data_IF_554220910779
#
_entry.id   IF_554220910779
#
_cell.length_a   1.000
_cell.length_b   1.000
_cell.length_c   1.000
_cell.angle_alpha   90.00
_cell.angle_beta   90.00
_cell.angle_gamma   90.00
#
_symmetry.space_group_name_H-M   'P 1'
#
loop_
_entity.id
_entity.type
_entity.pdbx_description
1 polymer ?
#
# COMPACT_ATOMS: atom_id res chain seq x y z
N UNK A 1 13.88 26.58 0.66
CA UNK A 1 13.74 25.40 1.46
C UNK A 1 12.74 24.74 0.37
N UNK A 2 13.83 23.45 -0.11
CA UNK A 2 12.86 22.27 -0.88
C UNK A 2 12.20 21.43 -0.33
N UNK A 3 11.39 21.09 -0.84
CA UNK A 3 10.83 19.73 -0.51
C UNK A 3 11.00 19.12 0.15
N UNK A 4 12.52 18.44 -0.09
CA UNK A 4 13.78 17.50 -0.21
C UNK A 4 14.19 17.91 1.54
N UNK A 5 14.50 18.76 1.37
CA UNK A 5 15.21 19.29 2.93
C UNK A 5 14.17 19.27 4.05
N UNK A 6 13.08 19.58 3.84
CA UNK A 6 11.98 19.26 4.71
C UNK A 6 11.70 18.11 4.92
N UNK A 7 11.30 17.28 4.35
CA UNK A 7 11.45 15.98 4.46
C UNK A 7 12.16 15.30 5.21
N UNK A 8 13.89 15.61 4.73
CA UNK A 8 14.90 15.29 5.51
C UNK A 8 14.88 15.86 7.10
N UNK A 9 14.53 16.81 7.38
CA UNK A 9 14.07 17.38 8.56
C UNK A 9 13.41 16.64 9.91
N UNK A 10 12.48 15.95 8.63
CA UNK A 10 11.45 14.92 9.61
C UNK A 10 11.81 13.96 10.23
N UNK A 11 11.57 13.93 11.91
CA UNK A 11 11.62 12.11 12.50
C UNK A 11 10.48 10.92 11.79
N UNK A 12 11.27 10.01 12.09
CA UNK A 12 10.37 8.86 11.18
C UNK A 12 8.77 8.80 11.93
N UNK A 13 8.29 9.01 12.82
CA UNK A 13 7.02 10.00 13.50
C UNK A 13 6.80 10.86 12.79
N UNK A 14 7.07 12.19 12.41
CA UNK A 14 6.91 12.99 11.65
C UNK A 14 6.73 12.21 9.98
N UNK A 15 7.18 11.56 9.45
CA UNK A 15 7.13 11.42 7.93
C UNK A 15 6.07 10.74 8.09
N UNK A 16 5.98 9.77 8.71
CA UNK A 16 4.44 8.95 9.27
C UNK A 16 3.28 9.64 8.85
N UNK A 17 2.97 10.57 9.86
CA UNK A 17 1.86 11.37 9.97
C UNK A 17 1.88 12.51 8.86
N UNK A 18 2.97 12.81 8.31
CA UNK A 18 2.89 13.57 7.34
C UNK A 18 2.53 12.74 5.56
N UNK A 19 2.70 11.67 5.82
CA UNK A 19 2.12 10.50 4.20
C UNK A 19 0.76 10.35 4.71
N UNK A 20 0.30 10.43 5.98
CA UNK A 20 -1.18 9.87 6.52
C UNK A 20 -1.77 11.34 6.11
N UNK A 21 -1.45 12.47 6.39
CA UNK A 21 -2.17 13.96 6.22
C UNK A 21 -1.96 14.31 4.51
N UNK A 22 -1.20 13.99 3.81
CA UNK A 22 -0.49 13.80 2.24
C UNK A 22 -1.45 13.00 1.78
N UNK A 23 -1.50 11.70 2.25
CA UNK A 23 -2.84 10.63 1.94
C UNK A 23 -3.99 11.12 1.67
N UNK A 24 -4.65 11.64 3.30
CA UNK A 24 -5.78 11.81 3.20
C UNK A 24 -6.41 13.31 2.16
N UNK A 25 -5.53 14.15 1.87
CA UNK A 25 -5.84 15.21 1.25
C UNK A 25 -5.35 14.48 -0.08
N UNK A 26 -4.55 14.24 -0.51
CA UNK A 26 -4.98 13.22 -2.24
C UNK A 26 -6.26 11.97 -2.62
N UNK A 27 -6.07 11.61 -1.63
CA UNK A 27 -7.50 10.75 -1.74
C UNK A 27 -9.02 11.51 -1.61
N UNK A 28 -9.17 12.84 -1.21
CA UNK A 28 -10.29 13.38 -1.68
C UNK A 28 -10.73 13.75 -3.07
N UNK A 29 -10.15 14.07 -3.49
CA UNK A 29 -9.76 13.68 -5.17
C UNK A 29 -9.01 13.06 -6.17
N UNK A 30 -9.52 11.79 -6.29
CA UNK A 30 -9.00 10.53 -6.94
C UNK A 30 -9.17 10.87 -8.25
N UNK A 31 -10.25 12.09 -8.96
CA UNK A 31 -9.90 12.17 -10.69
C UNK A 31 -8.75 12.95 -11.08
N UNK A 32 -8.04 13.84 -10.18
CA UNK A 32 -7.11 14.57 -10.07
C UNK A 32 -5.90 14.60 -10.02
N UNK A 33 -5.37 13.40 -9.40
CA UNK A 33 -4.07 12.99 -8.80
C UNK A 33 -3.66 11.67 -9.72
N UNK A 34 -3.13 11.78 -10.87
CA UNK A 34 -2.28 11.15 -11.55
C UNK A 34 -1.22 10.42 -10.75
N UNK A 35 -1.17 9.06 -10.39
CA UNK A 35 -0.24 8.34 -10.01
C UNK A 35 0.71 8.71 -10.56
N UNK A 36 1.83 8.49 -9.73
CA UNK A 36 3.25 8.42 -10.52
C UNK A 36 3.94 7.56 -11.07
N UNK A 37 4.63 8.03 -12.29
CA UNK A 37 5.24 7.06 -13.33
C UNK A 37 5.50 5.63 -12.67
N UNK A 38 6.02 5.42 -11.84
CA UNK A 38 7.03 4.08 -11.24
C UNK A 38 5.51 3.41 -10.94
N UNK A 39 4.60 3.62 -10.60
CA UNK A 39 3.37 3.40 -10.13
C UNK A 39 2.58 2.17 -10.94
N UNK A 40 2.80 2.83 -12.29
CA UNK A 40 2.54 2.08 -13.60
C UNK A 40 2.92 0.97 -13.99
N UNK A 41 4.22 0.99 -13.18
CA UNK A 41 5.31 -0.69 -13.67
C UNK A 41 4.97 -1.39 -12.53
N UNK A 42 4.80 -1.10 -11.15
CA UNK A 42 4.23 -1.54 -10.41
C UNK A 42 3.28 -2.70 -10.76
N UNK A 43 2.15 -2.17 -10.97
CA UNK A 43 0.19 -2.40 -11.30
C UNK A 43 1.29 -3.83 -12.43
N UNK A 44 1.64 -2.98 -13.33
CA UNK A 44 1.65 -4.36 -14.79
C UNK A 44 2.75 -5.79 -14.61
N UNK A 45 3.36 -5.08 -13.28
CA UNK A 45 4.50 -6.43 -12.89
C UNK A 45 3.78 -6.86 -12.30
N UNK A 46 2.36 -7.14 -11.69
CA UNK A 46 1.91 -7.80 -10.75
C UNK A 46 0.76 -8.13 -11.71
N UNK A 47 0.17 -7.47 -12.42
CA UNK A 47 -1.05 -7.89 -13.53
C UNK A 47 -0.08 -9.03 -14.24
N UNK A 48 0.98 -9.07 -14.70
CA UNK A 48 1.93 -10.45 -15.41
C UNK A 48 1.82 -11.72 -14.91
N UNK A 49 2.36 -11.20 -13.67
CA UNK A 49 2.17 -12.47 -12.72
C UNK A 49 1.08 -12.28 -11.60
N UNK A 50 -0.08 -12.67 -11.89
CA UNK A 50 -0.97 -13.11 -10.51
C UNK A 50 -0.47 -14.08 -10.17
N UNK A 51 -0.89 -13.83 -8.73
CA UNK A 51 -0.72 -15.36 -7.62
C UNK A 51 -1.69 -15.87 -7.90
N UNK A 52 -1.38 -17.56 -8.04
CA UNK A 52 -2.61 -18.27 -8.69
C UNK A 52 -3.57 -18.25 -7.38
N UNK A 53 -4.72 -18.22 -7.38
CA UNK A 53 -6.04 -18.39 -6.71
C UNK A 53 -6.83 -18.38 -7.34
N UNK A 54 -8.53 -18.41 -6.16
CA UNK A 54 -9.60 -18.04 -6.41
C UNK A 54 -9.76 -16.82 -6.07
N UNK A 55 -10.33 -16.13 -7.20
CA UNK A 55 -10.92 -14.73 -7.04
C UNK A 55 -12.16 -14.87 -5.62
N UNK A 56 -11.71 -14.64 -4.69
CA UNK A 56 -12.32 -14.69 -3.18
C UNK A 56 -13.53 -13.34 -2.59
N UNK A 57 -14.86 -13.44 -2.62
CA UNK A 57 -15.24 -12.12 -1.83
C UNK A 57 -14.50 -11.77 -0.60
N UNK A 58 -14.37 -9.92 -0.50
CA UNK A 58 -13.42 -9.91 0.80
C UNK A 58 -13.49 -10.42 2.03
N UNK A 59 -14.63 -10.40 2.44
CA UNK A 59 -14.97 -11.46 4.02
C UNK A 59 -13.84 -12.64 4.10
N UNK A 60 -14.43 -13.84 2.81
CA UNK A 60 -13.49 -15.29 2.86
C UNK A 60 -11.78 -14.98 2.29
N UNK A 61 -11.31 -13.75 1.27
CA UNK A 61 -10.05 -13.48 1.03
C UNK A 61 -9.45 -13.30 2.32
N UNK A 62 -10.28 -12.52 3.39
CA UNK A 62 -9.64 -12.58 4.95
C UNK A 62 -9.22 -13.31 5.65
N UNK A 63 -10.37 -14.19 5.59
CA UNK A 63 -10.43 -15.18 6.56
C UNK A 63 -8.91 -16.03 5.78
N UNK A 64 -8.91 -16.94 4.91
CA UNK A 64 -8.07 -17.35 4.20
C UNK A 64 -7.09 -17.11 4.35
N UNK A 65 -6.57 -15.81 4.57
CA UNK A 65 -5.44 -15.15 5.09
C UNK A 65 -4.92 -15.14 6.13
N UNK A 66 -6.04 -14.99 7.24
CA UNK A 66 -6.15 -15.10 8.71
C UNK A 66 -5.66 -16.49 9.06
N UNK A 67 -6.12 -17.68 8.30
CA UNK A 67 -5.66 -19.22 8.80
C UNK A 67 -4.60 -19.36 8.43
N UNK A 68 -3.62 -19.27 7.17
CA UNK A 68 -3.07 -19.02 6.75
C UNK A 68 -1.37 -18.49 7.76
N UNK A 69 -1.97 -17.87 7.65
CA UNK A 69 -0.71 -16.79 9.00
C UNK A 69 -0.91 -17.19 10.69
N UNK A 70 -2.32 -18.10 10.94
CA UNK A 70 -2.10 -18.75 11.92
C UNK A 70 -1.60 -19.83 12.24
N UNK A 71 -1.74 -20.71 10.52
CA UNK A 71 -1.06 -22.08 10.45
C UNK A 71 0.31 -22.12 10.90
N UNK A 72 0.92 -20.87 9.83
CA UNK A 72 2.38 -20.66 10.06
C UNK A 72 2.77 -20.16 11.02
N UNK A 73 2.49 -19.44 12.21
CA UNK A 73 2.76 -19.48 13.52
C UNK A 73 2.88 -20.42 14.27
N UNK A 74 1.48 -21.70 14.58
CA UNK A 74 1.79 -22.51 15.11
C UNK A 74 2.85 -24.10 14.32
N UNK A 75 3.36 -23.69 13.55
CA UNK A 75 4.81 -24.74 12.89
C UNK A 75 5.93 -24.08 12.99
N UNK A 76 6.63 -23.11 14.03
CA UNK A 76 7.42 -22.54 14.24
C UNK A 76 7.27 -22.32 15.52
#
# INVERSE_FOLDING_TARGET
MSVETMVGSLSRDEKLMAMDLIWRDLATDSQTFVSPKWHERVVADRLRSPVSGSALPLPEAKAEIKEAIDARRATR
#
